data_IF_389597480338
#
_entry.id   IF_389597480338
#
_cell.length_a   1.000
_cell.length_b   1.000
_cell.length_c   1.000
_cell.angle_alpha   90.00
_cell.angle_beta   90.00
_cell.angle_gamma   90.00
#
_symmetry.space_group_name_H-M   'P 1'
#
loop_
_entity.id
_entity.type
_entity.pdbx_description
1 polymer ?
#
# COMPACT_ATOMS: atom_id res chain seq x y z
N UNK A 1 -8.95 -13.65 -20.09
CA UNK A 1 -8.20 -13.26 -19.43
C UNK A 1 -6.85 -13.89 -18.78
N UNK A 2 -5.76 -14.58 -19.55
CA UNK A 2 -5.59 -15.94 -19.44
C UNK A 2 -4.12 -15.24 -18.57
N UNK A 3 -4.31 -15.12 -16.99
CA UNK A 3 -2.79 -14.87 -16.18
C UNK A 3 -2.24 -15.77 -16.22
N UNK A 4 -0.65 -15.31 -17.20
CA UNK A 4 0.60 -16.59 -16.82
C UNK A 4 1.03 -16.04 -15.99
N UNK A 5 1.41 -17.90 -15.18
CA UNK A 5 2.54 -17.42 -14.17
C UNK A 5 3.94 -16.36 -14.13
N UNK A 6 4.66 -16.18 -15.48
CA UNK A 6 4.79 -15.28 -15.68
C UNK A 6 4.78 -13.72 -15.41
N UNK A 7 3.75 -13.16 -15.67
CA UNK A 7 3.20 -12.15 -15.19
C UNK A 7 3.09 -12.03 -13.73
N UNK A 8 2.81 -12.90 -12.81
CA UNK A 8 2.67 -12.83 -11.92
C UNK A 8 4.02 -12.78 -11.16
N UNK A 9 5.47 -13.58 -11.32
CA UNK A 9 6.36 -13.53 -11.08
C UNK A 9 7.19 -11.93 -11.51
N UNK A 10 6.93 -11.60 -13.30
CA UNK A 10 7.15 -10.18 -12.97
C UNK A 10 6.71 -8.80 -12.33
N UNK A 11 5.48 -9.43 -11.71
CA UNK A 11 5.07 -8.25 -10.69
C UNK A 11 5.63 -8.50 -9.45
N UNK A 12 6.38 -9.74 -8.51
CA UNK A 12 6.93 -9.75 -7.67
C UNK A 12 8.06 -9.44 -7.93
N UNK A 13 8.88 -9.25 -8.80
CA UNK A 13 10.25 -8.95 -9.26
C UNK A 13 10.60 -7.46 -8.60
N UNK A 14 9.44 -6.65 -8.90
CA UNK A 14 9.44 -4.74 -8.46
C UNK A 14 9.62 -4.74 -6.77
N UNK A 15 9.46 -5.57 -6.21
CA UNK A 15 9.13 -5.08 -4.27
C UNK A 15 10.61 -5.75 -4.10
N UNK A 16 10.99 -4.27 -3.38
CA UNK A 16 12.78 -4.93 -2.51
C UNK A 16 12.27 -5.99 -1.38
N UNK A 17 13.77 -6.20 -1.52
CA UNK A 17 13.57 -7.25 -0.20
C UNK A 17 13.15 -6.23 0.79
N UNK A 18 12.18 -6.63 2.41
CA UNK A 18 11.82 -5.72 2.98
C UNK A 18 12.08 -6.70 4.36
N UNK A 19 13.35 -7.31 4.83
CA UNK A 19 13.26 -7.79 5.87
C UNK A 19 13.25 -7.11 7.31
N UNK A 20 12.01 -7.85 7.76
CA UNK A 20 11.62 -7.53 9.56
C UNK A 20 10.52 -6.57 9.14
N UNK A 21 9.62 -6.23 7.77
CA UNK A 21 8.96 -5.46 7.62
C UNK A 21 7.67 -5.61 8.76
N UNK A 22 7.26 -4.96 9.67
CA UNK A 22 6.59 -4.78 10.14
C UNK A 22 4.74 -4.70 10.01
N UNK A 23 4.96 -4.68 8.15
CA UNK A 23 3.47 -4.96 7.76
C UNK A 23 3.28 -6.10 7.54
N UNK A 24 4.00 -7.10 7.02
CA UNK A 24 4.23 -8.26 7.12
C UNK A 24 2.85 -9.21 8.10
N UNK A 25 1.98 -9.96 7.41
CA UNK A 25 0.66 -10.41 8.19
C UNK A 25 -0.18 -9.57 8.82
N UNK A 26 -0.44 -8.40 8.18
CA UNK A 26 -1.53 -7.69 8.38
C UNK A 26 -2.30 -6.61 7.79
N UNK A 27 -2.17 -6.81 6.00
CA UNK A 27 -2.47 -5.99 5.07
C UNK A 27 -3.45 -5.06 5.30
N UNK A 28 -4.26 -5.87 6.30
CA UNK A 28 -5.86 -4.78 6.49
C UNK A 28 -5.61 -3.77 7.38
N UNK A 29 -4.35 -3.25 7.85
CA UNK A 29 -3.87 -2.20 8.69
C UNK A 29 -3.40 -1.13 7.86
N UNK A 30 -2.97 -1.24 6.91
CA UNK A 30 -2.35 -0.76 6.08
C UNK A 30 -3.05 -0.34 4.50
N UNK A 31 -3.78 -1.07 3.79
CA UNK A 31 -4.30 -1.38 2.47
C UNK A 31 -5.32 0.10 2.59
N UNK A 32 -5.69 0.21 1.74
CA UNK A 32 -6.61 1.49 1.29
C UNK A 32 -8.18 1.68 2.09
N UNK A 33 -8.79 2.73 2.05
CA UNK A 33 -9.89 2.28 2.67
C UNK A 33 -10.95 1.45 1.51
N UNK A 34 -11.69 0.53 2.45
CA UNK A 34 -13.04 -0.09 2.00
C UNK A 34 -14.17 0.99 1.60
N UNK A 35 -14.44 0.19 0.22
CA UNK A 35 -15.79 1.26 0.33
C UNK A 35 -16.95 1.32 1.30
N UNK A 36 -17.43 0.21 1.80
CA UNK A 36 -18.33 0.33 3.25
C UNK A 36 -17.72 0.31 4.65
N UNK A 37 -16.49 0.81 4.84
CA UNK A 37 -15.48 1.04 5.82
C UNK A 37 -15.52 2.47 6.38
N UNK A 38 -16.20 2.98 7.75
CA UNK A 38 -16.08 4.23 8.02
C UNK A 38 -15.12 5.14 8.75
N UNK A 39 -15.27 5.70 8.06
CA UNK A 39 -13.86 6.83 8.40
C UNK A 39 -13.26 6.90 9.42
N UNK A 40 -14.16 6.99 11.04
CA UNK A 40 -13.24 6.53 11.61
C UNK A 40 -12.72 5.04 11.90
N UNK A 41 -13.10 3.94 11.59
CA UNK A 41 -12.30 2.67 11.68
C UNK A 41 -11.09 2.85 10.71
N UNK A 42 -11.29 3.87 9.21
CA UNK A 42 -9.80 3.54 9.00
C UNK A 42 -9.16 4.98 9.16
N UNK A 43 -9.03 5.64 9.75
CA UNK A 43 -8.23 6.63 10.66
C UNK A 43 -7.57 5.74 11.76
N UNK A 44 -8.60 4.92 12.77
CA UNK A 44 -7.92 3.98 13.24
C UNK A 44 -7.18 2.85 13.04
N UNK A 45 -7.32 2.24 11.93
CA UNK A 45 -6.20 1.13 11.72
C UNK A 45 -5.06 1.89 11.16
N UNK A 46 -5.26 3.76 9.76
CA UNK A 46 -4.15 3.63 9.21
C UNK A 46 -3.24 4.44 10.35
N UNK A 47 -3.46 5.25 11.73
CA UNK A 47 -2.98 5.35 12.82
C UNK A 47 -2.27 4.27 13.62
N UNK A 48 -2.55 3.01 13.47
CA UNK A 48 -1.69 2.16 13.88
C UNK A 48 -0.98 1.62 12.92
N UNK A 49 -1.08 1.59 11.62
CA UNK A 49 -0.10 1.46 10.40
C UNK A 49 1.02 2.36 10.60
N UNK A 50 0.39 3.61 10.88
CA UNK A 50 1.87 4.58 11.06
C UNK A 50 2.49 4.56 12.00
N UNK A 51 2.16 3.98 13.12
CA UNK A 51 2.93 3.73 14.37
C UNK A 51 3.72 2.41 13.86
N UNK A 52 3.66 1.70 13.82
CA UNK A 52 4.19 0.26 12.89
C UNK A 52 4.98 0.74 12.30
N UNK A 53 5.31 1.79 10.92
CA UNK A 53 6.03 2.09 10.72
C UNK A 53 7.20 3.02 11.04
N UNK A 54 6.65 3.69 11.99
CA UNK A 54 7.96 4.48 12.69
C UNK A 54 8.62 3.28 13.52
N UNK A 55 8.78 2.39 14.09
CA UNK A 55 9.05 1.20 14.42
C UNK A 55 10.00 -0.28 13.66
N UNK A 56 9.76 0.20 11.95
CA UNK A 56 10.00 -0.40 11.34
C UNK A 56 11.50 -0.88 10.84
N UNK A 57 12.02 -1.62 10.75
CA UNK A 57 13.79 -2.17 10.43
C UNK A 57 13.76 -1.98 9.15
N UNK A 58 12.50 -1.83 8.22
CA UNK A 58 12.86 -1.74 6.93
C UNK A 58 12.41 -0.85 6.58
N UNK A 59 11.56 0.32 7.02
CA UNK A 59 11.31 2.06 6.71
C UNK A 59 11.97 2.64 6.26
N UNK A 60 13.17 2.76 5.64
CA UNK A 60 14.12 3.18 4.67
C UNK A 60 14.11 2.36 3.50
N UNK A 61 14.20 1.36 3.76
CA UNK A 61 14.34 0.25 2.35
C UNK A 61 12.76 0.88 1.54
N UNK A 62 11.74 1.09 2.22
CA UNK A 62 10.55 1.40 1.91
C UNK A 62 10.32 2.30 1.54
N UNK A 63 11.02 3.35 2.19
CA UNK A 63 10.67 4.51 1.50
C UNK A 63 11.42 4.99 0.19
N UNK A 64 12.70 4.36 -0.03
CA UNK A 64 13.51 4.26 -1.17
C UNK A 64 12.76 3.79 -2.47
N UNK A 65 12.22 2.17 -2.19
CA UNK A 65 11.21 1.90 -3.17
C UNK A 65 10.14 3.09 -3.70
N UNK A 66 9.44 3.18 -2.67
CA UNK A 66 8.17 3.47 -2.93
C UNK A 66 8.56 5.68 -3.55
N UNK A 67 10.00 5.92 -3.28
CA UNK A 67 10.10 7.18 -3.63
C UNK A 67 10.32 7.22 -5.19
N UNK A 68 11.01 5.97 -5.85
CA UNK A 68 11.45 5.65 -6.92
C UNK A 68 10.49 5.18 -8.07
N UNK A 69 9.13 4.95 -7.39
CA UNK A 69 8.08 4.55 -8.06
C UNK A 69 7.68 5.90 -8.79
N UNK A 70 7.15 6.26 -10.09
CA UNK A 70 6.32 6.96 -10.61
C UNK A 70 5.25 6.85 -9.56
N UNK A 71 4.41 8.29 -9.40
CA UNK A 71 3.09 8.75 -8.58
C UNK A 71 2.46 7.72 -9.30
N UNK A 72 1.80 7.61 -10.55
CA UNK A 72 0.93 6.51 -10.48
C UNK A 72 0.80 4.90 -10.77
N UNK A 73 1.93 4.54 -10.40
CA UNK A 73 2.39 3.17 -9.88
C UNK A 73 2.32 3.20 -8.22
N UNK A 74 2.68 3.93 -7.39
CA UNK A 74 2.56 4.12 -6.04
C UNK A 74 1.64 3.44 -5.08
N UNK A 75 1.32 2.37 -4.23
CA UNK A 75 0.42 1.77 -3.78
C UNK A 75 -0.58 2.52 -3.31
N UNK A 76 -1.70 2.73 -3.21
CA UNK A 76 -2.71 3.64 -1.91
C UNK A 76 -2.65 2.58 -0.55
N UNK A 77 -2.93 3.37 0.02
CA UNK A 77 -3.03 3.34 2.08
C UNK A 77 -1.74 3.69 2.29
N UNK A 78 -1.31 3.03 3.65
CA UNK A 78 -0.07 3.10 4.29
C UNK A 78 1.01 2.44 3.46
N UNK A 79 1.75 3.54 3.41
CA UNK A 79 3.51 2.93 2.94
C UNK A 79 4.58 3.68 3.12
N UNK A 80 5.71 3.07 3.42
CA UNK A 80 6.55 4.01 3.65
C UNK A 80 6.54 4.86 4.59
N UNK A 81 5.96 4.78 5.63
CA UNK A 81 5.48 5.84 7.43
C UNK A 81 4.17 7.01 6.44
N UNK A 82 3.51 6.57 5.36
CA UNK A 82 3.02 7.54 4.72
C UNK A 82 1.71 7.39 3.97
N UNK A 83 0.18 8.13 4.45
CA UNK A 83 -1.11 7.80 3.56
C UNK A 83 -0.88 8.59 2.48
N UNK A 84 -1.30 7.18 1.25
CA UNK A 84 -1.12 7.58 -0.01
C UNK A 84 -2.68 7.75 -0.37
N UNK A 85 -3.40 8.32 -0.92
CA UNK A 85 -4.66 7.95 -1.25
C UNK A 85 -4.73 7.63 -2.34
N UNK A 86 -6.02 6.98 -2.54
CA UNK A 86 -6.47 6.73 -3.79
C UNK A 86 -6.76 7.65 -4.82
N UNK A 87 -6.38 6.94 -6.12
CA UNK A 87 -6.68 8.19 -7.11
C UNK A 87 -7.97 8.14 -7.07
N UNK A 88 -8.66 8.69 -7.36
CA UNK A 88 -9.95 8.91 -7.38
C UNK A 88 -10.42 8.65 -8.78
N UNK A 89 -11.42 7.56 -8.90
CA UNK A 89 -11.67 6.79 -10.22
C UNK A 89 -12.13 7.47 -10.75
N UNK A 90 -12.59 7.66 -12.31
CA UNK A 90 -13.46 8.33 -12.67
C UNK A 90 -14.86 8.16 -12.61
N UNK A 91 -15.60 9.11 -12.50
CA UNK A 91 -17.10 8.64 -12.23
C UNK A 91 -17.69 8.22 -12.86
N UNK A 92 -18.41 6.81 -12.56
CA UNK A 92 -19.14 6.06 -13.66
C UNK A 92 -20.08 7.03 -14.47
N UNK A 93 -20.59 7.24 -15.79
CA UNK A 93 -20.87 7.74 -16.41
C UNK A 93 -22.14 7.24 -16.26
N UNK A 94 -23.17 8.34 -15.36
CA UNK A 94 -24.95 7.89 -15.07
C UNK A 94 -25.57 7.58 -16.82
N UNK A 95 -25.98 6.32 -16.51
CA UNK A 95 -26.01 6.39 -18.36
C UNK A 95 -28.09 7.19 -18.04
#
# INVERSE_FOLDING_TARGET
MSHHPADLFAALLGAPSLPGARCRGKPHLFDEAAADESDDVVTQRHSQALGLCRLCPALASCETWFDGLPKAKRPPGVVAGRLNPQKAGRPRKTA
#
